data_IF_673769958390
#
_entry.id   IF_673769958390
#
_cell.length_a   1.000
_cell.length_b   1.000
_cell.length_c   1.000
_cell.angle_alpha   90.00
_cell.angle_beta   90.00
_cell.angle_gamma   90.00
#
_symmetry.space_group_name_H-M   'P 1'
#
loop_
_entity.id
_entity.type
_entity.pdbx_description
1 polymer ?
#
# COMPACT_ATOMS: atom_id res chain seq x y z
N UNK A 1 -5.93 -46.80 -3.75
CA UNK A 1 -6.48 -45.59 -4.30
C UNK A 1 -7.38 -46.04 -4.89
N UNK A 2 -8.56 -45.69 -4.07
CA UNK A 2 -9.83 -46.15 -4.43
C UNK A 2 -10.43 -44.63 -5.37
N UNK A 3 -11.13 -44.63 -6.25
CA UNK A 3 -11.32 -43.18 -6.99
C UNK A 3 -12.34 -42.62 -5.85
N UNK A 4 -13.25 -42.71 -5.03
CA UNK A 4 -13.33 -41.58 -4.11
C UNK A 4 -12.34 -41.25 -2.96
N UNK A 5 -11.23 -41.70 -3.11
CA UNK A 5 -10.07 -40.91 -2.27
C UNK A 5 -9.50 -39.78 -3.27
N UNK A 6 -9.42 -40.20 -4.73
CA UNK A 6 -8.99 -39.34 -5.74
C UNK A 6 -9.79 -38.16 -5.94
N UNK A 7 -11.00 -37.89 -5.80
CA UNK A 7 -12.61 -37.16 -6.04
C UNK A 7 -12.40 -36.05 -4.81
N UNK A 8 -11.98 -36.93 -3.80
CA UNK A 8 -11.96 -35.35 -2.18
C UNK A 8 -10.95 -35.26 -2.09
N UNK A 9 -9.65 -35.48 -2.59
CA UNK A 9 -8.12 -35.19 -2.18
C UNK A 9 -8.38 -34.01 -3.71
N UNK A 10 -8.27 -34.69 -4.74
CA UNK A 10 -8.42 -33.12 -5.59
C UNK A 10 -8.52 -31.64 -5.38
N UNK A 11 -10.38 -31.53 -5.45
CA UNK A 11 -10.46 -30.58 -4.50
C UNK A 11 -9.88 -29.55 -3.60
N UNK A 12 -9.74 -30.36 -2.93
CA UNK A 12 -9.06 -30.21 -1.34
C UNK A 12 -7.60 -29.35 -1.62
N UNK A 13 -6.89 -30.24 -2.92
CA UNK A 13 -5.55 -29.94 -2.98
C UNK A 13 -5.49 -28.86 -3.80
N UNK A 14 -6.54 -28.14 -5.07
CA UNK A 14 -6.94 -26.83 -5.85
C UNK A 14 -7.37 -25.48 -4.42
N UNK A 15 -8.15 -26.35 -3.48
CA UNK A 15 -8.80 -25.18 -2.77
C UNK A 15 -7.22 -24.44 -1.50
N UNK A 16 -6.53 -25.99 -1.46
CA UNK A 16 -5.38 -25.25 -0.60
C UNK A 16 -4.02 -24.27 -2.01
N UNK A 17 -3.90 -25.01 -2.74
CA UNK A 17 -3.11 -23.49 -3.79
C UNK A 17 -4.04 -22.81 -4.12
N UNK A 18 -5.36 -22.20 -4.01
CA UNK A 18 -5.91 -21.14 -4.07
C UNK A 18 -5.55 -20.28 -3.09
N UNK A 19 -5.52 -20.82 -1.75
CA UNK A 19 -5.54 -20.25 -0.58
C UNK A 19 -3.88 -19.89 -0.19
N UNK A 20 -2.72 -20.34 -1.07
CA UNK A 20 -1.75 -20.23 -0.87
C UNK A 20 -1.31 -19.12 -1.78
N UNK A 21 -1.84 -18.97 -2.70
CA UNK A 21 -2.02 -17.90 -3.91
C UNK A 21 -2.35 -16.59 -3.68
N UNK A 22 -3.58 -16.82 -2.96
CA UNK A 22 -4.56 -15.22 -1.86
C UNK A 22 -3.60 -14.79 -1.25
N UNK A 23 -2.68 -15.39 -0.29
CA UNK A 23 -2.42 -14.86 0.43
C UNK A 23 -0.83 -14.51 0.07
N UNK A 24 -0.51 -14.79 -1.29
CA UNK A 24 0.68 -14.44 -1.60
C UNK A 24 0.44 -12.85 -2.03
N UNK A 25 -0.68 -13.07 -3.05
CA UNK A 25 -1.25 -11.48 -3.70
C UNK A 25 -1.16 -10.57 -2.56
N UNK A 26 -1.74 -11.22 -1.37
CA UNK A 26 -2.15 -10.21 -0.20
C UNK A 26 -0.85 -9.49 0.19
N UNK A 27 0.14 -10.20 0.36
CA UNK A 27 1.51 -9.67 1.13
C UNK A 27 2.06 -9.10 0.05
N UNK A 28 1.85 -9.32 -1.61
CA UNK A 28 2.70 -8.48 -2.32
C UNK A 28 2.30 -7.25 -2.51
N UNK A 29 0.73 -7.16 -2.24
CA UNK A 29 0.26 -6.03 -2.09
C UNK A 29 0.55 -5.45 -0.67
N UNK A 30 0.48 -5.78 0.24
CA UNK A 30 0.95 -5.00 1.51
C UNK A 30 2.08 -4.74 1.38
N UNK A 31 3.24 -5.54 0.95
CA UNK A 31 4.40 -4.70 0.97
C UNK A 31 4.57 -3.93 0.06
N UNK A 32 4.03 -3.55 -1.52
CA UNK A 32 4.17 -2.30 -2.04
C UNK A 32 3.13 -1.54 -1.14
N UNK A 33 2.89 -1.38 -0.74
CA UNK A 33 1.35 -0.15 0.18
C UNK A 33 2.53 0.36 0.99
N UNK A 34 3.23 -0.74 1.91
CA UNK A 34 4.07 -0.17 2.76
C UNK A 34 5.31 0.66 2.53
N UNK A 35 5.91 0.01 0.74
CA UNK A 35 6.79 0.46 0.43
C UNK A 35 6.45 2.11 -0.07
N UNK A 36 5.20 2.30 -0.54
CA UNK A 36 4.42 3.34 -1.58
C UNK A 36 4.56 4.75 -0.09
N UNK A 37 4.15 4.12 1.36
CA UNK A 37 3.77 4.82 2.12
C UNK A 37 5.25 5.58 2.39
N UNK A 38 6.38 4.63 3.37
CA UNK A 38 7.19 4.96 3.05
C UNK A 38 8.42 5.88 2.10
N UNK A 39 7.82 5.70 0.67
CA UNK A 39 8.64 6.42 -0.60
C UNK A 39 7.71 7.87 -0.39
N UNK A 40 6.32 7.94 -0.40
CA UNK A 40 5.85 8.96 -0.06
C UNK A 40 5.93 10.26 0.85
N UNK A 41 6.58 9.29 2.46
CA UNK A 41 6.67 10.27 3.46
C UNK A 41 8.17 10.91 3.10
N UNK A 42 9.17 9.85 2.58
CA UNK A 42 10.34 10.61 2.63
C UNK A 42 10.21 11.40 1.34
N UNK A 43 9.73 11.27 0.08
CA UNK A 43 9.74 12.13 -0.65
C UNK A 43 8.79 13.53 -0.30
N UNK A 44 7.62 13.70 0.25
CA UNK A 44 7.16 14.80 1.08
C UNK A 44 8.43 15.36 2.07
N UNK A 45 9.29 14.49 2.91
CA UNK A 45 9.79 15.63 4.18
C UNK A 45 10.79 16.14 3.12
N UNK A 46 11.06 15.88 1.95
CA UNK A 46 12.56 16.74 1.57
C UNK A 46 11.74 17.95 1.10
N UNK A 47 10.55 18.26 1.00
CA UNK A 47 9.88 19.27 0.34
C UNK A 47 10.52 20.60 1.47
N UNK A 48 10.00 21.67 0.71
CA UNK A 48 10.13 22.95 1.75
C UNK A 48 8.53 23.37 2.00
N UNK A 49 7.81 23.31 1.02
CA UNK A 49 6.27 24.18 1.01
C UNK A 49 5.64 22.17 1.21
N UNK A 50 4.64 23.07 1.99
CA UNK A 50 2.94 22.05 2.29
C UNK A 50 2.30 21.51 1.24
N UNK A 51 1.73 22.20 0.47
CA UNK A 51 1.01 21.92 -0.85
C UNK A 51 2.41 21.10 -2.06
N UNK A 52 3.45 21.54 -2.04
CA UNK A 52 4.36 20.73 -3.18
C UNK A 52 4.67 19.17 -2.49
N UNK A 53 4.94 19.56 -0.49
CA UNK A 53 4.95 17.65 -0.05
C UNK A 53 4.26 16.96 -0.77
N UNK A 54 2.75 17.36 -0.35
CA UNK A 54 1.86 16.68 -0.60
C UNK A 54 1.70 16.44 -1.85
N UNK A 55 1.94 17.13 -2.92
CA UNK A 55 1.97 17.20 -4.31
C UNK A 55 3.02 15.95 -4.30
N UNK A 56 4.10 15.68 -4.40
CA UNK A 56 5.40 14.88 -4.47
C UNK A 56 5.16 13.62 -3.54
N UNK A 57 4.51 13.80 -2.56
CA UNK A 57 3.99 12.43 -1.70
C UNK A 57 2.92 11.69 -2.67
N UNK A 58 2.01 12.14 -3.13
CA UNK A 58 0.89 11.75 -4.30
C UNK A 58 1.91 11.13 -5.63
N UNK A 59 2.77 11.79 -5.99
CA UNK A 59 3.42 11.30 -7.01
C UNK A 59 3.99 10.17 -7.14
N UNK A 60 4.84 10.06 -5.47
CA UNK A 60 5.57 8.99 -5.34
C UNK A 60 4.81 7.75 -4.88
N UNK A 61 3.60 7.94 -4.51
CA UNK A 61 2.87 6.95 -4.33
C UNK A 61 1.93 6.34 -5.53
N UNK A 62 1.64 7.07 -6.10
CA UNK A 62 0.90 6.49 -7.65
C UNK A 62 1.68 6.14 -8.28
N UNK A 63 2.90 6.37 -8.64
CA UNK A 63 3.96 5.19 -9.13
C UNK A 63 4.74 3.91 -8.47
N UNK A 64 4.94 4.10 -7.47
CA UNK A 64 4.63 2.94 -6.80
C UNK A 64 3.50 1.56 -6.78
N UNK A 65 2.26 2.35 -6.90
CA UNK A 65 1.35 1.68 -7.04
C UNK A 65 0.40 1.39 -8.47
N UNK A 66 0.86 1.91 -9.42
CA UNK A 66 0.40 1.90 -10.61
C UNK A 66 0.12 0.55 -11.23
N UNK A 67 0.89 -0.39 -10.85
CA UNK A 67 0.94 -1.77 -11.33
C UNK A 67 0.03 -2.78 -10.05
N UNK A 68 -0.34 -2.31 -8.80
CA UNK A 68 -0.70 -2.92 -8.05
C UNK A 68 -1.87 -2.65 -7.48
N UNK A 69 -2.23 -0.98 -8.07
CA UNK A 69 -3.59 -0.68 -7.58
C UNK A 69 -4.89 -0.65 -8.88
N UNK A 70 -6.05 -0.82 -8.52
CA UNK A 70 -6.85 -0.78 -9.19
C UNK A 70 -8.59 0.57 -8.95
N UNK A 71 -7.63 1.66 -9.17
CA UNK A 71 -8.39 2.77 -9.22
C UNK A 71 -7.43 3.74 -8.54
N UNK A 72 -7.65 4.93 -8.25
CA UNK A 72 -7.06 5.87 -7.76
C UNK A 72 -6.41 5.71 -6.38
N UNK A 73 -5.40 6.43 -6.20
CA UNK A 73 -4.13 5.52 -4.62
C UNK A 73 -4.55 7.20 -3.91
N UNK A 74 -5.46 7.38 -2.82
CA UNK A 74 -5.40 8.17 -2.16
C UNK A 74 -4.43 8.45 -1.03
N UNK A 75 -3.69 9.77 -0.99
CA UNK A 75 -3.16 9.73 0.08
C UNK A 75 -3.52 10.73 1.30
N UNK A 76 -3.33 10.71 2.23
CA UNK A 76 -3.60 11.73 3.10
C UNK A 76 -2.58 12.47 4.12
N UNK A 77 -2.20 13.17 4.15
CA UNK A 77 -0.68 13.78 5.45
C UNK A 77 -1.82 12.87 7.26
N UNK A 78 -1.67 12.29 8.04
CA UNK A 78 -1.94 12.49 8.79
C UNK A 78 -1.29 12.99 10.08
N UNK A 79 -0.02 14.02 9.69
CA UNK A 79 0.84 14.73 10.77
C UNK A 79 -0.10 15.84 11.43
N UNK A 80 0.35 16.54 12.45
CA UNK A 80 -0.46 17.69 13.34
C UNK A 80 -0.46 18.83 12.04
N UNK A 81 1.37 18.73 11.61
CA UNK A 81 1.77 20.17 11.08
C UNK A 81 2.78 19.54 10.33
N UNK A 82 3.55 20.70 9.39
CA UNK A 82 4.39 20.80 8.44
C UNK A 82 5.68 21.53 8.87
N UNK A 83 5.81 21.85 10.21
CA UNK A 83 6.82 22.56 11.00
C UNK A 83 8.25 21.70 10.96
N UNK A 84 9.41 22.71 11.43
CA UNK A 84 11.25 21.80 11.31
C UNK A 84 10.74 20.95 12.54
N UNK A 85 11.68 20.37 12.53
CA UNK A 85 11.87 19.54 13.88
C UNK A 85 10.50 18.16 14.20
N UNK A 86 8.82 18.27 13.18
CA UNK A 86 7.87 17.02 13.44
C UNK A 86 8.04 16.40 12.20
N UNK A 87 7.58 15.30 12.67
CA UNK A 87 7.20 14.14 11.93
C UNK A 87 6.12 14.57 10.84
N UNK A 88 6.87 14.16 9.69
CA UNK A 88 5.66 14.15 8.28
C UNK A 88 4.94 12.38 8.73
N UNK A 89 3.85 12.48 8.81
CA UNK A 89 3.31 11.40 8.33
C UNK A 89 2.39 11.28 7.87
N UNK A 90 2.51 10.53 6.57
CA UNK A 90 1.37 10.04 5.65
C UNK A 90 0.42 8.65 5.48
N UNK A 91 -0.79 8.61 5.28
CA UNK A 91 -1.54 7.49 4.92
C UNK A 91 -1.33 7.44 3.61
N UNK A 92 -1.53 6.26 3.23
CA UNK A 92 -1.55 5.63 1.75
C UNK A 92 -2.79 4.55 1.40
N UNK A 93 -3.57 5.15 0.66
CA UNK A 93 -4.81 3.79 0.43
C UNK A 93 -5.21 3.73 -0.53
N UNK A 94 -5.38 2.42 -1.12
CA UNK A 94 -5.58 1.93 -2.43
C UNK A 94 -6.27 0.49 -2.50
N UNK A 95 -7.18 0.64 -3.38
CA UNK A 95 -7.88 -1.08 -3.58
C UNK A 95 -6.99 -1.93 -4.71
N UNK A 96 -6.18 -2.82 -3.74
CA UNK A 96 -5.22 -4.15 -4.62
C UNK A 96 -6.12 -4.64 -5.41
N UNK A 97 -4.93 -4.13 -6.87
CA UNK A 97 -5.59 -5.78 -7.97
C UNK A 97 -5.65 -6.84 -7.71
N UNK A 98 -6.62 -8.19 -8.54
CA UNK A 98 -6.44 -9.65 -8.04
C UNK A 98 -7.08 -10.40 -6.83
N UNK A 99 -7.27 -9.27 -5.41
CA UNK A 99 -8.01 -9.44 -4.70
C UNK A 99 -9.59 -9.89 -5.15
N UNK A 100 -10.35 -9.26 -5.93
CA UNK A 100 -11.31 -9.25 -6.36
C UNK A 100 -11.81 -10.27 -7.43
N UNK A 101 -10.54 -10.44 -8.17
CA UNK A 101 -11.05 -12.33 -9.05
C UNK A 101 -11.07 -13.26 -8.28
N UNK A 102 -11.33 -13.92 -7.13
CA UNK A 102 -11.33 -14.65 -6.01
C UNK A 102 -13.01 -14.75 -5.97
N UNK A 103 -13.97 -13.84 -6.53
CA UNK A 103 -15.25 -14.15 -5.94
C UNK A 103 -15.42 -14.34 -4.62
N UNK A 104 -14.86 -13.28 -3.39
CA UNK A 104 -14.45 -13.22 -2.17
C UNK A 104 -14.91 -11.99 -2.18
N UNK A 105 -16.61 -11.73 -1.30
CA UNK A 105 -16.60 -9.98 -1.20
C UNK A 105 -15.83 -9.76 -0.19
N UNK A 106 -14.76 -9.37 -0.61
CA UNK A 106 -13.94 -9.26 0.56
C UNK A 106 -13.10 -7.63 0.12
N UNK A 107 -13.59 -6.07 1.36
CA UNK A 107 -12.82 -5.39 1.05
C UNK A 107 -11.74 -5.50 0.78
N UNK A 108 -11.15 -4.94 -0.76
CA UNK A 108 -10.02 -4.77 -1.09
C UNK A 108 -9.04 -3.54 -1.24
N UNK A 109 -9.56 -2.63 0.00
CA UNK A 109 -9.14 -1.79 0.26
C UNK A 109 -8.09 -1.82 1.02
N UNK A 110 -6.42 -1.54 1.11
CA UNK A 110 -5.62 -1.16 2.28
C UNK A 110 -5.21 -0.10 2.96
N UNK A 111 -4.68 -0.04 3.78
CA UNK A 111 -4.13 1.46 4.19
C UNK A 111 -2.94 1.20 4.44
N UNK A 112 -1.59 1.78 4.48
CA UNK A 112 -0.35 1.77 5.02
C UNK A 112 -0.39 2.93 5.48
N UNK A 113 0.61 3.42 6.41
CA UNK A 113 1.29 4.50 6.96
C UNK A 113 2.48 4.68 7.51
N UNK A 114 3.01 5.64 7.11
CA UNK A 114 4.59 5.74 7.36
C UNK A 114 4.74 7.15 7.49
N UNK A 115 6.07 7.67 8.55
CA UNK A 115 6.67 8.96 9.62
C UNK A 115 7.89 8.94 9.22
N UNK A 116 8.42 10.11 8.26
CA UNK A 116 9.60 10.62 7.92
C UNK A 116 9.78 12.06 8.98
N UNK A 117 10.95 11.69 9.40
CA UNK A 117 11.48 13.40 10.03
C UNK A 117 11.87 14.54 9.04
N UNK A 118 11.36 15.92 9.63
CA UNK A 118 11.45 16.99 8.44
C UNK A 118 12.90 17.37 9.15
N UNK A 119 13.47 17.76 8.19
CA UNK A 119 15.01 18.10 8.85
C UNK A 119 14.80 19.38 9.25
N UNK A 120 15.81 19.84 10.49
CA UNK A 120 15.36 20.82 11.95
C UNK A 120 16.40 21.65 10.81
N UNK A 121 17.28 22.03 10.12
CA UNK A 121 17.82 22.64 9.59
C UNK A 121 17.56 22.82 8.13
N UNK A 122 16.51 22.49 7.86
CA UNK A 122 15.67 23.24 6.16
C UNK A 122 15.57 24.44 6.49
N UNK A 123 16.11 25.66 5.60
CA UNK A 123 15.98 27.28 5.57
C UNK A 123 14.46 26.79 4.92
N UNK A 124 13.32 27.79 5.35
CA UNK A 124 12.17 27.98 5.48
C UNK A 124 12.21 29.45 4.65
N UNK A 125 12.18 29.48 3.69
CA UNK A 125 12.03 30.65 3.10
C UNK A 125 10.61 31.34 3.11
#
# INVERSE_FOLDING_TARGET
>A
MSTIEVVILAPVMILFILVLVAFGQLVDGRGALDGAARDAARAGSIQKDHGTALAEARRAAEANLADVCTGPVSVRQTSAGFEPDTLFTVEVSCQIRGLAMIGVNVPTTLTASFSSPLDPFRRTA
#
